data_IF_505603395937
#
_entry.id   IF_505603395937
#
_cell.length_a   1.000
_cell.length_b   1.000
_cell.length_c   1.000
_cell.angle_alpha   90.00
_cell.angle_beta   90.00
_cell.angle_gamma   90.00
#
_symmetry.space_group_name_H-M   'P 1'
#
loop_
_entity.id
_entity.type
_entity.pdbx_description
1 polymer ?
#
# COMPACT_ATOMS: atom_id res chain seq x y z
N UNK A 1 -6.35 6.84 6.67
CA UNK A 1 -5.07 6.82 6.76
C UNK A 1 -4.55 6.58 5.60
N UNK A 2 -3.16 7.17 5.15
CA UNK A 2 -2.84 6.79 3.81
C UNK A 2 -0.98 6.58 3.88
N UNK A 3 -1.02 5.25 3.51
CA UNK A 3 0.10 4.61 3.45
C UNK A 3 0.95 4.47 1.96
N UNK A 4 2.24 4.57 1.76
CA UNK A 4 3.24 4.04 0.63
C UNK A 4 3.83 2.75 0.89
N UNK A 5 3.53 1.96 0.03
CA UNK A 5 4.62 0.68 0.49
C UNK A 5 5.18 0.21 -1.22
N UNK A 6 6.35 -0.76 -0.76
CA UNK A 6 6.89 -0.60 -1.69
C UNK A 6 8.28 -0.28 -2.36
N UNK A 7 8.90 0.22 -1.52
CA UNK A 7 10.15 0.99 -1.24
C UNK A 7 11.47 -0.03 -1.33
N UNK A 8 12.62 0.62 -2.15
CA UNK A 8 13.44 -0.30 -2.50
C UNK A 8 14.08 -1.35 -1.17
N UNK A 9 13.41 -0.99 0.31
CA UNK A 9 14.15 -1.77 1.28
C UNK A 9 12.99 -2.30 2.26
N UNK A 10 11.75 -1.88 1.10
CA UNK A 10 10.76 -2.65 2.31
C UNK A 10 10.52 -4.01 2.09
N UNK A 11 10.44 -4.53 3.03
CA UNK A 11 10.42 -6.34 3.51
C UNK A 11 9.26 -6.91 4.12
N UNK A 12 8.88 -8.15 4.29
CA UNK A 12 7.82 -8.68 5.10
C UNK A 12 7.78 -8.18 6.75
N UNK A 13 9.39 -8.06 7.42
CA UNK A 13 9.60 -7.66 8.43
C UNK A 13 8.82 -6.23 8.72
N UNK A 14 9.55 -5.21 7.53
CA UNK A 14 9.25 -4.00 7.49
C UNK A 14 7.26 -3.73 7.66
N UNK A 15 7.00 -4.37 6.86
CA UNK A 15 5.37 -4.08 6.53
C UNK A 15 4.62 -5.07 7.20
N UNK A 16 5.12 -6.23 8.50
CA UNK A 16 4.23 -6.62 9.44
C UNK A 16 4.42 -5.45 10.43
N UNK A 17 5.78 -4.77 10.43
CA UNK A 17 6.05 -3.73 11.53
C UNK A 17 4.59 -2.75 11.87
N UNK A 18 4.56 -2.19 9.69
CA UNK A 18 3.86 -1.35 9.71
C UNK A 18 2.28 -1.75 10.18
N UNK A 19 1.67 -3.03 9.76
CA UNK A 19 0.32 -3.61 9.59
C UNK A 19 0.16 -3.23 11.44
N UNK A 20 1.24 -4.08 12.17
CA UNK A 20 0.70 -4.27 13.69
C UNK A 20 0.66 -2.61 13.83
N UNK A 21 1.00 -1.80 14.03
CA UNK A 21 0.93 0.12 14.65
C UNK A 21 -0.13 0.17 13.65
N UNK A 22 -0.79 -0.11 12.36
CA UNK A 22 -1.88 0.28 11.84
C UNK A 22 -3.25 -0.12 12.49
N UNK A 23 -3.01 -1.79 12.94
CA UNK A 23 -3.86 -2.17 13.89
C UNK A 23 -4.20 -1.78 15.27
N UNK A 24 -3.10 -1.46 15.65
CA UNK A 24 -2.88 -0.76 17.00
C UNK A 24 -3.46 0.89 16.77
N UNK A 25 -3.12 1.75 16.41
CA UNK A 25 -4.26 2.88 15.77
C UNK A 25 -4.99 2.72 15.51
N UNK A 26 -6.04 1.68 14.68
CA UNK A 26 -7.19 1.43 14.36
C UNK A 26 -8.10 1.27 16.15
N UNK A 27 -7.22 0.11 16.58
CA UNK A 27 -8.16 0.08 17.83
C UNK A 27 -8.38 1.27 18.83
N UNK A 28 -7.35 1.93 18.95
CA UNK A 28 -7.09 3.18 19.64
C UNK A 28 -8.66 3.93 19.56
N UNK A 29 -8.48 3.99 17.97
CA UNK A 29 -9.23 5.16 17.41
C UNK A 29 -10.84 4.62 17.30
N UNK A 30 -11.10 3.21 17.66
CA UNK A 30 -12.18 2.81 17.51
C UNK A 30 -12.46 2.47 19.16
N UNK A 31 -11.61 2.54 20.09
CA UNK A 31 -12.28 2.84 21.72
C UNK A 31 -12.50 4.44 21.44
N UNK A 32 -12.05 5.34 21.33
CA UNK A 32 -12.20 7.07 21.29
C UNK A 32 -13.93 6.89 20.73
N UNK A 33 -13.72 6.49 19.63
CA UNK A 33 -15.51 6.75 19.02
C UNK A 33 -15.42 5.86 18.08
N UNK A 34 -16.23 4.51 18.60
CA UNK A 34 -16.92 3.58 17.71
C UNK A 34 -17.54 3.85 16.21
N UNK A 35 -17.99 5.15 16.04
CA UNK A 35 -18.78 5.86 14.97
C UNK A 35 -17.76 6.39 13.99
N UNK A 36 -16.75 6.51 14.39
CA UNK A 36 -15.19 7.06 13.62
C UNK A 36 -15.16 6.20 12.40
N UNK A 37 -15.32 6.81 10.87
CA UNK A 37 -15.45 6.22 9.52
C UNK A 37 -13.91 6.26 9.26
N UNK A 38 -13.19 5.22 8.97
CA UNK A 38 -11.94 5.13 9.32
C UNK A 38 -11.37 3.66 8.56
N UNK A 39 -10.36 4.10 7.57
CA UNK A 39 -9.97 3.02 6.52
C UNK A 39 -8.52 3.20 6.63
N UNK A 40 -7.60 2.27 6.67
CA UNK A 40 -6.30 2.41 5.63
C UNK A 40 -6.12 1.96 3.81
N UNK A 41 -5.58 3.31 3.47
CA UNK A 41 -5.66 3.35 2.38
C UNK A 41 -3.84 3.19 2.24
N UNK A 42 -3.77 1.50 1.50
CA UNK A 42 -2.50 1.17 1.26
C UNK A 42 -1.92 1.50 -0.42
N UNK A 43 -1.11 2.43 -0.89
CA UNK A 43 -0.67 2.46 -1.80
C UNK A 43 0.87 1.84 -2.37
N UNK A 44 1.07 1.57 -3.71
CA UNK A 44 1.99 1.08 -4.16
C UNK A 44 2.97 2.00 -4.62
N UNK A 45 4.31 2.24 -4.40
CA UNK A 45 5.39 3.34 -5.04
C UNK A 45 5.17 3.16 -5.75
N UNK A 46 4.90 4.61 -6.82
CA UNK A 46 4.59 4.44 -8.25
C UNK A 46 5.80 5.18 -9.33
N UNK A 47 6.50 4.33 -9.72
CA UNK A 47 7.78 5.16 -10.62
C UNK A 47 7.60 6.30 -11.56
N UNK A 48 6.99 7.61 -11.17
CA UNK A 48 7.11 8.60 -12.02
C UNK A 48 8.05 9.06 -13.18
N UNK A 49 8.39 9.08 -14.40
CA UNK A 49 9.20 9.08 -15.16
C UNK A 49 9.81 10.74 -14.72
N UNK A 50 11.02 10.87 -14.96
CA UNK A 50 11.97 12.60 -14.64
C UNK A 50 11.62 12.39 -12.96
N UNK A 51 11.47 11.98 -11.61
CA UNK A 51 11.62 11.62 -10.78
C UNK A 51 12.44 10.94 -10.65
N UNK A 52 13.48 11.58 -9.67
CA UNK A 52 14.62 10.72 -8.73
C UNK A 52 14.20 9.41 -7.93
N UNK A 53 13.00 9.68 -7.47
CA UNK A 53 12.89 8.03 -7.18
C UNK A 53 12.67 7.01 -8.39
N UNK A 54 11.83 7.24 -9.47
CA UNK A 54 11.99 6.64 -10.59
C UNK A 54 13.31 6.05 -11.37
N UNK A 55 14.51 6.98 -11.50
CA UNK A 55 15.67 6.89 -11.65
C UNK A 55 16.68 5.89 -10.60
N UNK A 56 15.96 5.93 -9.55
CA UNK A 56 16.73 4.99 -8.43
C UNK A 56 16.55 3.84 -9.07
N UNK A 57 14.93 3.38 -8.80
CA UNK A 57 14.26 2.16 -8.99
C UNK A 57 14.89 1.46 -10.45
N UNK A 58 15.00 2.46 -11.30
CA UNK A 58 15.39 1.99 -13.10
C UNK A 58 17.19 1.58 -12.85
N UNK A 59 17.88 2.18 -12.18
CA UNK A 59 18.91 2.31 -12.20
C UNK A 59 19.53 0.72 -10.91
N UNK A 60 18.19 0.85 -10.52
CA UNK A 60 18.59 -0.80 -9.57
C UNK A 60 18.04 -2.36 -10.16
N UNK A 61 17.77 -1.80 -11.41
CA UNK A 61 17.04 -3.29 -12.34
C UNK A 61 16.10 -3.73 -11.25
N UNK A 62 15.25 -2.88 -10.39
CA UNK A 62 14.01 -2.95 -9.62
C UNK A 62 12.56 -2.88 -10.53
N UNK A 63 12.39 -2.48 -12.15
CA UNK A 63 11.08 -1.67 -12.26
C UNK A 63 10.83 -3.05 -13.17
N UNK A 64 9.56 -3.71 -12.81
CA UNK A 64 9.38 -5.06 -13.16
C UNK A 64 8.30 -4.50 -14.60
N UNK A 65 7.42 -3.54 -14.77
CA UNK A 65 6.42 -3.59 -15.72
C UNK A 65 6.65 -1.84 -16.04
N UNK A 66 7.15 -1.95 -17.63
CA UNK A 66 7.49 -0.52 -17.81
C UNK A 66 6.60 -0.16 -19.32
N UNK A 67 5.22 0.26 -18.55
CA UNK A 67 3.69 0.46 -19.65
C UNK A 67 3.48 1.71 -19.02
N UNK A 68 3.76 2.49 -20.18
CA UNK A 68 3.08 4.31 -20.39
C UNK A 68 1.87 4.62 -19.20
N UNK A 69 0.91 3.66 -20.06
CA UNK A 69 -0.64 3.32 -19.36
C UNK A 69 -0.37 3.18 -17.63
N UNK A 70 0.30 2.76 -16.70
CA UNK A 70 0.46 2.37 -15.87
C UNK A 70 1.57 3.44 -15.06
N UNK A 71 2.29 4.44 -15.56
CA UNK A 71 2.77 5.61 -14.89
C UNK A 71 2.14 6.38 -13.98
N UNK A 72 2.37 6.68 -12.68
CA UNK A 72 1.47 6.76 -11.56
C UNK A 72 0.43 6.14 -11.41
N UNK A 73 0.14 4.92 -11.51
CA UNK A 73 -0.89 4.05 -10.91
C UNK A 73 -0.09 3.60 -9.72
N UNK A 74 -0.79 3.93 -8.46
CA UNK A 74 -0.64 3.96 -7.31
C UNK A 74 -1.34 2.59 -6.84
N UNK A 75 -2.07 1.74 -7.39
CA UNK A 75 -3.03 0.26 -7.18
C UNK A 75 -2.27 -0.56 -7.87
N UNK A 76 -1.19 -0.26 -8.83
CA UNK A 76 -0.91 -1.63 -9.26
C UNK A 76 0.80 -1.70 -9.10
N UNK A 77 1.13 -2.11 -8.09
CA UNK A 77 2.40 -2.38 -8.35
C UNK A 77 3.34 -2.93 -9.33
N UNK A 78 4.15 -2.18 -9.73
CA UNK A 78 5.03 -1.91 -11.29
C UNK A 78 6.73 -2.36 -10.38
N UNK A 79 7.08 -2.37 -9.65
CA UNK A 79 8.24 -2.57 -9.09
C UNK A 79 8.41 -3.50 -8.33
N UNK A 80 9.32 -4.70 -7.96
CA UNK A 80 10.23 -4.75 -6.96
C UNK A 80 10.80 -4.40 -5.83
N UNK A 81 10.61 -4.95 -4.83
CA UNK A 81 12.17 -4.38 -3.61
C UNK A 81 12.97 -5.05 -3.67
N UNK A 82 14.28 -5.05 -3.27
CA UNK A 82 15.50 -5.63 -2.58
C UNK A 82 15.01 -7.02 -2.29
N UNK A 83 13.35 -7.27 -1.70
CA UNK A 83 13.29 -8.65 -0.66
C UNK A 83 11.68 -8.93 -1.55
N UNK A 84 11.38 -8.35 -2.11
CA UNK A 84 9.61 -8.61 -2.20
C UNK A 84 9.44 -8.31 -3.68
N UNK A 85 8.68 -9.05 -4.51
CA UNK A 85 8.53 -8.58 -5.88
C UNK A 85 6.87 -8.09 -6.32
N UNK A 86 6.95 -7.77 -6.98
CA UNK A 86 5.69 -6.68 -7.28
C UNK A 86 4.25 -7.11 -6.86
N UNK A 87 3.93 -8.54 -7.09
CA UNK A 87 2.66 -9.57 -6.68
C UNK A 87 2.52 -9.25 -5.26
N UNK A 88 3.55 -10.05 -4.75
CA UNK A 88 4.30 -9.70 -3.41
C UNK A 88 3.85 -8.32 -2.24
N UNK A 89 3.60 -7.33 -2.88
CA UNK A 89 3.89 -6.16 -2.89
C UNK A 89 1.84 -5.95 -2.82
N UNK A 90 1.39 -6.43 -3.99
CA UNK A 90 0.04 -5.86 -3.89
C UNK A 90 -0.53 -6.84 -2.97
N UNK A 91 -0.16 -8.51 -2.59
CA UNK A 91 -0.60 -8.95 -1.50
C UNK A 91 -0.14 -8.17 -0.03
N UNK A 92 0.25 -7.50 -0.13
CA UNK A 92 0.12 -6.60 1.27
C UNK A 92 -0.44 -5.38 0.95
N UNK A 93 -0.35 -4.75 -0.31
CA UNK A 93 -1.52 -3.85 -0.17
C UNK A 93 -2.87 -4.58 0.34
N UNK A 94 -3.17 -4.98 -0.60
CA UNK A 94 -4.69 -5.93 -0.01
C UNK A 94 -5.07 -6.02 0.99
N UNK A 95 -3.64 -6.28 1.91
CA UNK A 95 -3.95 -7.17 3.24
C UNK A 95 -3.98 -5.73 4.12
N UNK A 96 -3.54 -4.38 3.63
CA UNK A 96 -3.65 -3.30 4.48
C UNK A 96 -4.87 -2.73 4.35
N UNK A 97 -5.16 -2.90 2.85
CA UNK A 97 -6.64 -2.08 2.75
C UNK A 97 -7.28 -3.08 3.14
N UNK A 98 -7.58 -4.09 4.10
CA UNK A 98 -8.89 -4.64 4.81
C UNK A 98 -9.13 -3.64 6.22
N UNK A 99 -7.44 -3.21 6.84
CA UNK A 99 -7.84 -2.36 8.17
C UNK A 99 -8.67 -1.31 8.17
N UNK A 100 -10.47 -1.73 8.59
CA UNK A 100 -10.95 -0.54 8.76
C UNK A 100 -12.22 -0.70 7.73
N UNK A 101 -12.13 -1.64 6.49
CA UNK A 101 -13.29 -1.92 5.64
C UNK A 101 -14.69 -2.15 5.62
N UNK A 102 -14.42 -3.03 6.86
CA UNK A 102 -16.00 -3.40 7.23
C UNK A 102 -16.59 -2.27 7.54
N UNK A 103 -16.61 -1.10 8.10
CA UNK A 103 -16.95 -0.33 8.05
C UNK A 103 -17.65 0.68 7.05
N UNK A 104 -17.26 0.32 5.37
CA UNK A 104 -18.02 0.98 4.86
C UNK A 104 -18.65 -0.34 3.52
N UNK A 105 -18.59 -1.82 4.08
CA UNK A 105 -18.93 -2.58 3.05
C UNK A 105 -20.60 -2.68 3.46
N UNK A 106 -21.26 -2.17 4.61
CA UNK A 106 -22.63 -2.00 5.22
C UNK A 106 -23.18 -0.91 3.64
N UNK A 107 -22.38 0.07 3.02
CA UNK A 107 -23.22 0.75 2.33
C UNK A 107 -23.65 0.11 0.56
N UNK A 108 -23.16 -0.67 0.61
CA UNK A 108 -23.35 -1.78 -0.79
C UNK A 108 -24.79 -3.37 -0.46
N UNK A 109 -25.48 -2.90 0.51
CA UNK A 109 -26.55 -4.09 0.51
C UNK A 109 -27.92 -2.85 0.92
N UNK A 110 -28.04 -1.77 0.14
CA UNK A 110 -28.99 -0.85 0.59
C UNK A 110 -29.62 -0.17 -0.95
N UNK A 111 -29.13 -1.57 -1.88
CA UNK A 111 -30.05 -0.99 -3.49
C UNK A 111 -31.07 -2.16 -3.23
#
# INVERSE_FOLDING_TARGET
>A
MGSIIGFKDDSDESLSRLEEALWMLYEDLMEVNPNLKFQVNAQSLSPIPGTPQSDQVRKAGLLRIDEPALYGNIRTPTIDTRYLRYDQIADWQARLLKIGSEQFMDYGRAL
#
